data_IF_244258533782
#
_entry.id   IF_244258533782
#
_cell.length_a   1.000
_cell.length_b   1.000
_cell.length_c   1.000
_cell.angle_alpha   90.00
_cell.angle_beta   90.00
_cell.angle_gamma   90.00
#
_symmetry.space_group_name_H-M   'P 1'
#
loop_
_entity.id
_entity.type
_entity.pdbx_description
1 polymer ?
#
# COMPACT_ATOMS: atom_id res chain seq x y z
N UNK A 1 -14.68 -22.36 37.86
CA UNK A 1 -15.55 -21.13 37.69
C UNK A 1 -15.04 -20.81 36.15
N UNK A 2 -15.52 -21.37 35.00
CA UNK A 2 -14.79 -20.87 33.78
C UNK A 2 -14.43 -19.65 33.41
N UNK A 3 -13.47 -18.82 33.09
CA UNK A 3 -13.15 -17.61 32.81
C UNK A 3 -13.91 -17.41 31.41
N UNK A 4 -14.62 -16.97 31.07
CA UNK A 4 -15.70 -16.71 29.91
C UNK A 4 -15.19 -15.05 29.85
N UNK A 5 -14.68 -14.46 28.25
CA UNK A 5 -14.11 -13.42 27.90
C UNK A 5 -15.65 -12.93 27.37
N UNK A 6 -15.81 -11.86 27.91
CA UNK A 6 -16.66 -10.62 27.84
C UNK A 6 -16.66 -10.38 25.94
N UNK A 7 -17.52 -10.78 24.96
CA UNK A 7 -17.42 -10.63 23.08
C UNK A 7 -17.82 -8.72 23.57
N UNK A 8 -17.45 -8.11 23.01
CA UNK A 8 -17.79 -6.68 22.53
C UNK A 8 -18.62 -7.12 21.74
N UNK A 9 -19.41 -5.64 21.67
CA UNK A 9 -21.05 -5.64 21.05
C UNK A 9 -20.14 -5.99 19.36
N UNK A 10 -21.43 -6.74 18.82
CA UNK A 10 -21.34 -7.12 17.59
C UNK A 10 -20.21 -8.39 16.99
N UNK A 11 -19.23 -8.72 18.32
CA UNK A 11 -18.47 -9.44 18.28
C UNK A 11 -18.87 -10.98 17.60
N UNK A 12 -18.28 -11.40 16.34
CA UNK A 12 -18.15 -13.10 16.09
C UNK A 12 -16.73 -13.44 16.30
N UNK A 13 -16.60 -14.59 16.60
CA UNK A 13 -15.43 -15.49 16.15
C UNK A 13 -15.60 -16.71 15.02
N UNK A 14 -14.92 -17.23 14.87
CA UNK A 14 -14.18 -18.17 14.23
C UNK A 14 -13.22 -19.00 14.65
N UNK A 15 -13.31 -19.85 13.86
CA UNK A 15 -12.01 -21.42 14.58
C UNK A 15 -10.76 -20.97 13.51
N UNK A 16 -10.01 -21.15 13.86
CA UNK A 16 -8.37 -20.84 13.18
C UNK A 16 -8.09 -22.58 13.03
N UNK A 17 -8.45 -23.23 11.97
CA UNK A 17 -7.96 -24.37 11.16
C UNK A 17 -6.42 -24.62 11.63
N UNK A 18 -6.06 -26.10 11.93
CA UNK A 18 -4.61 -26.14 11.87
C UNK A 18 -4.07 -25.90 13.48
N UNK A 19 -5.01 -25.29 14.31
CA UNK A 19 -4.42 -24.56 15.52
C UNK A 19 -5.22 -25.50 16.89
N UNK A 20 -4.69 -25.29 17.85
CA UNK A 20 -5.28 -26.14 19.13
C UNK A 20 -6.47 -24.52 19.75
N UNK A 21 -7.48 -24.94 19.43
CA UNK A 21 -8.66 -24.23 20.14
C UNK A 21 -8.32 -22.41 19.99
N UNK A 22 -7.80 -21.68 19.19
CA UNK A 22 -7.84 -20.36 19.01
C UNK A 22 -9.05 -19.90 17.67
N UNK A 23 -9.42 -18.73 18.05
CA UNK A 23 -10.32 -17.94 17.43
C UNK A 23 -9.82 -16.85 17.00
N UNK A 24 -10.81 -16.47 16.16
CA UNK A 24 -10.34 -15.06 15.22
C UNK A 24 -11.63 -14.19 15.38
N UNK A 25 -11.64 -12.93 15.63
CA UNK A 25 -12.84 -12.33 15.87
C UNK A 25 -12.81 -11.87 14.28
N UNK A 26 -13.91 -11.06 14.19
CA UNK A 26 -14.40 -9.93 13.51
C UNK A 26 -13.50 -8.18 13.63
N UNK A 27 -13.51 -8.18 15.03
CA UNK A 27 -12.35 -7.06 15.13
C UNK A 27 -11.08 -7.48 15.96
N UNK A 28 -10.71 -8.69 14.83
CA UNK A 28 -9.38 -8.24 14.98
C UNK A 28 -8.76 -9.15 16.09
N UNK A 29 -9.37 -9.44 16.97
CA UNK A 29 -9.03 -10.37 18.16
C UNK A 29 -8.56 -11.80 17.87
N UNK A 30 -7.67 -12.40 19.17
CA UNK A 30 -7.46 -13.51 18.75
C UNK A 30 -7.95 -14.00 20.06
N UNK A 31 -8.51 -15.71 20.57
CA UNK A 31 -8.53 -15.87 21.61
C UNK A 31 -7.65 -17.32 21.49
N UNK A 32 -7.72 -17.93 22.64
CA UNK A 32 -7.73 -19.48 22.88
C UNK A 32 -8.89 -19.95 23.87
N UNK A 33 -9.06 -20.99 23.36
CA UNK A 33 -10.04 -21.39 24.87
C UNK A 33 -9.07 -23.12 25.13
N UNK A 34 -8.84 -23.14 26.69
CA UNK A 34 -7.84 -24.11 27.00
C UNK A 34 -9.45 -25.10 27.31
N UNK A 35 -8.22 -26.56 27.76
CA UNK A 35 -9.18 -27.38 27.59
C UNK A 35 -10.16 -27.41 28.94
N UNK A 36 -9.88 -26.46 30.24
CA UNK A 36 -10.62 -26.73 30.98
C UNK A 36 -11.69 -25.37 30.54
N UNK A 37 -11.57 -24.69 29.23
CA UNK A 37 -12.94 -23.92 29.21
C UNK A 37 -12.98 -22.37 29.77
N UNK A 38 -11.41 -22.13 29.81
CA UNK A 38 -11.38 -21.12 29.78
C UNK A 38 -10.45 -20.03 28.52
N UNK A 39 -11.26 -19.01 28.74
CA UNK A 39 -11.12 -18.10 27.47
C UNK A 39 -9.83 -17.05 27.72
N UNK A 40 -9.18 -16.82 26.99
CA UNK A 40 -7.95 -15.79 26.96
C UNK A 40 -7.77 -14.99 25.72
N UNK A 41 -7.53 -13.86 25.94
CA UNK A 41 -6.95 -12.86 24.27
C UNK A 41 -5.57 -13.31 24.49
N UNK A 42 -5.07 -13.47 23.43
CA UNK A 42 -3.54 -13.70 22.64
C UNK A 42 -3.12 -12.49 21.65
N UNK A 43 -1.91 -12.05 21.81
CA UNK A 43 -1.36 -10.60 20.84
C UNK A 43 -0.60 -11.59 19.36
N UNK A 44 -1.16 -13.15 19.30
CA UNK A 44 -0.28 -13.58 17.85
C UNK A 44 -0.45 -14.97 18.41
N UNK A 45 -0.77 -15.45 17.16
CA UNK A 45 -0.20 -17.91 17.43
C UNK A 45 1.01 -17.76 16.49
N UNK A 46 1.56 -18.90 17.44
CA UNK A 46 2.83 -19.78 16.21
C UNK A 46 1.58 -20.63 15.12
N UNK A 47 2.62 -20.67 13.87
CA UNK A 47 1.94 -21.42 12.90
C UNK A 47 2.48 -22.76 13.23
N UNK A 48 2.56 -23.73 12.56
CA UNK A 48 3.25 -25.55 12.39
C UNK A 48 4.72 -25.17 12.43
N UNK A 49 5.86 -24.02 12.00
CA UNK A 49 6.09 -23.68 11.54
C UNK A 49 7.40 -22.63 12.40
N UNK A 50 6.59 -22.48 13.59
CA UNK A 50 7.39 -21.24 14.89
C UNK A 50 6.90 -20.34 14.29
N UNK A 51 6.63 -19.64 13.34
CA UNK A 51 6.07 -17.97 12.87
C UNK A 51 5.19 -17.28 13.70
N UNK A 52 5.50 -16.29 14.21
CA UNK A 52 4.40 -15.70 14.78
C UNK A 52 3.57 -15.23 14.13
N UNK A 53 2.05 -15.31 13.86
CA UNK A 53 0.78 -14.94 13.01
C UNK A 53 0.33 -13.87 14.01
N UNK A 54 0.18 -12.40 13.41
CA UNK A 54 -0.56 -11.63 14.45
C UNK A 54 -1.91 -11.71 14.08
N UNK A 55 -2.53 -11.28 14.95
CA UNK A 55 -4.47 -10.91 14.50
C UNK A 55 -5.01 -9.98 13.25
N UNK A 56 -4.15 -9.62 13.24
CA UNK A 56 -3.98 -8.93 11.03
C UNK A 56 -4.12 -10.17 10.14
N UNK A 57 -2.94 -10.65 10.14
CA UNK A 57 -2.12 -12.10 9.57
C UNK A 57 -4.28 -12.69 9.37
N UNK A 58 -4.08 -13.16 10.53
CA UNK A 58 -5.30 -14.47 10.54
C UNK A 58 -6.34 -14.05 10.49
N UNK A 59 -7.18 -12.69 11.15
CA UNK A 59 -8.34 -12.43 10.14
C UNK A 59 -8.48 -11.96 9.44
N UNK A 60 -7.66 -11.44 8.16
CA UNK A 60 -7.80 -11.53 6.66
C UNK A 60 -8.23 -12.92 5.90
N UNK A 61 -7.13 -14.11 6.47
CA UNK A 61 -7.45 -15.23 5.99
C UNK A 61 -8.48 -16.04 6.25
N UNK A 62 -9.36 -15.21 7.80
CA UNK A 62 -10.79 -16.47 8.33
C UNK A 62 -11.98 -15.63 8.20
N UNK A 63 -12.15 -14.15 7.63
CA UNK A 63 -13.01 -13.08 7.75
C UNK A 63 -13.25 -12.81 6.08
N UNK A 64 -12.64 -13.60 5.22
CA UNK A 64 -12.57 -13.47 4.07
C UNK A 64 -13.16 -11.93 3.83
N UNK A 65 -12.42 -10.94 4.43
CA UNK A 65 -12.68 -9.80 4.25
C UNK A 65 -10.92 -9.27 3.04
N UNK A 66 -11.47 -9.65 1.90
CA UNK A 66 -11.32 -8.87 0.68
C UNK A 66 -10.81 -7.83 1.66
N UNK A 67 -9.38 -7.47 1.54
CA UNK A 67 -9.61 -6.12 1.46
C UNK A 67 -9.90 -5.34 0.46
N UNK A 68 -11.46 -5.46 0.63
CA UNK A 68 -12.32 -4.86 -0.91
C UNK A 68 -11.58 -3.86 -1.20
N UNK A 69 -11.35 -4.26 -2.07
CA UNK A 69 -10.77 -3.61 -3.44
C UNK A 69 -11.97 -2.29 -3.01
N UNK A 70 -12.06 -1.27 -2.52
CA UNK A 70 -12.99 -0.30 -2.01
C UNK A 70 -13.65 0.54 -3.51
N UNK A 71 -13.39 0.05 -4.77
CA UNK A 71 -13.82 0.15 -5.79
C UNK A 71 -13.04 1.18 -6.47
N UNK A 72 -13.24 1.42 -7.84
CA UNK A 72 -12.37 2.43 -8.79
C UNK A 72 -13.13 3.42 -7.84
N UNK A 73 -12.10 4.77 -7.76
CA UNK A 73 -12.47 6.24 -7.75
C UNK A 73 -13.42 6.45 -9.16
N UNK A 74 -14.06 7.88 -8.88
CA UNK A 74 -14.89 8.56 -9.52
C UNK A 74 -13.77 8.66 -10.84
N UNK A 75 -14.01 8.41 -12.02
CA UNK A 75 -13.35 8.51 -13.24
C UNK A 75 -11.86 7.78 -13.23
N UNK A 76 -11.59 6.91 -12.55
CA UNK A 76 -10.25 5.88 -11.94
C UNK A 76 -10.12 4.92 -13.38
N UNK A 77 -9.05 4.84 -14.22
CA UNK A 77 -8.60 4.04 -15.06
C UNK A 77 -7.41 3.39 -14.55
N UNK A 78 -7.68 2.21 -14.91
CA UNK A 78 -5.96 1.29 -14.73
C UNK A 78 -5.24 0.74 -16.25
N UNK A 79 -4.27 0.61 -16.06
CA UNK A 79 -3.34 0.16 -17.04
C UNK A 79 -2.38 -0.83 -16.69
N UNK A 80 -2.25 -2.07 -16.85
CA UNK A 80 -1.54 -2.81 -16.58
C UNK A 80 -0.11 -2.36 -16.84
N UNK A 81 0.63 -2.67 -15.87
CA UNK A 81 2.48 -2.76 -15.87
C UNK A 81 2.86 -3.33 -16.58
N UNK A 82 4.07 -2.64 -17.50
CA UNK A 82 4.30 -3.71 -18.80
C UNK A 82 5.20 -4.56 -18.12
N UNK A 83 6.04 -4.22 -17.49
CA UNK A 83 6.88 -5.91 -16.84
C UNK A 83 6.34 -7.08 -15.96
N UNK A 84 5.03 -6.77 -15.19
CA UNK A 84 4.11 -7.59 -14.29
C UNK A 84 2.50 -7.54 -15.06
N UNK A 85 2.24 -8.31 -15.78
CA UNK A 85 0.81 -9.06 -15.68
C UNK A 85 -0.32 -9.08 -14.99
N UNK A 86 0.07 -9.22 -13.72
CA UNK A 86 -0.83 -9.17 -12.52
C UNK A 86 -0.93 -7.69 -11.71
N UNK A 87 0.11 -6.47 -12.21
CA UNK A 87 0.24 -5.25 -11.29
C UNK A 87 -0.27 -4.48 -12.48
N UNK A 88 -1.55 -3.83 -11.95
CA UNK A 88 -2.02 -2.37 -12.54
C UNK A 88 -1.80 -1.38 -11.75
N UNK A 89 -1.31 -0.14 -12.11
CA UNK A 89 -1.37 1.05 -11.75
C UNK A 89 -2.43 2.56 -12.74
N UNK A 90 -3.16 3.18 -11.57
CA UNK A 90 -3.92 4.31 -12.15
C UNK A 90 -3.81 5.10 -12.47
N UNK A 91 -4.43 6.16 -12.73
CA UNK A 91 -4.42 7.23 -13.46
C UNK A 91 -4.43 8.19 -12.13
N UNK A 92 -5.38 8.24 -11.12
CA UNK A 92 -5.44 8.57 -10.16
C UNK A 92 -3.90 8.51 -8.92
N UNK A 93 -3.03 7.68 -9.93
CA UNK A 93 -1.65 7.26 -8.39
C UNK A 93 -2.08 6.25 -7.50
N UNK A 94 -2.86 5.47 -7.75
CA UNK A 94 -2.99 3.67 -7.08
C UNK A 94 -2.17 3.01 -7.60
N UNK A 95 -1.90 1.93 -6.89
CA UNK A 95 -1.22 0.57 -7.74
C UNK A 95 -1.67 -0.72 -6.81
N UNK A 96 -2.16 -1.62 -7.61
CA UNK A 96 -2.90 -2.70 -7.41
C UNK A 96 -2.24 -4.17 -7.79
N UNK A 97 -2.12 -5.13 -7.46
CA UNK A 97 -2.09 -6.70 -7.77
C UNK A 97 -3.83 -6.95 -8.29
N UNK A 98 -3.89 -7.69 -9.70
CA UNK A 98 -5.37 -8.62 -9.91
C UNK A 98 -5.00 -9.49 -9.40
N UNK A 99 -4.35 -10.27 -9.29
CA UNK A 99 -4.07 -11.91 -8.76
C UNK A 99 -3.54 -11.51 -7.39
N UNK A 100 -3.90 -11.40 -6.10
CA UNK A 100 -3.00 -11.43 -4.61
C UNK A 100 -3.44 -12.95 -4.39
N UNK A 101 -1.88 -13.19 -4.37
CA UNK A 101 -1.44 -15.00 -4.09
C UNK A 101 -2.20 -15.62 -5.01
N UNK A 102 -2.18 -15.89 -6.03
CA UNK A 102 -3.09 -16.83 -6.67
C UNK A 102 -4.26 -16.61 -6.70
N UNK A 103 -5.13 -16.11 -6.20
CA UNK A 103 -6.71 -16.19 -5.49
C UNK A 103 -7.26 -15.37 -6.68
N UNK A 104 -6.81 -14.75 -8.07
CA UNK A 104 -7.78 -14.04 -8.90
C UNK A 104 -8.37 -12.31 -7.70
N UNK A 105 -8.00 -11.92 -6.46
CA UNK A 105 -8.48 -10.98 -5.96
C UNK A 105 -7.52 -10.11 -6.16
N UNK A 106 -8.34 -8.65 -6.73
CA UNK A 106 -7.68 -7.30 -6.56
C UNK A 106 -7.29 -6.94 -5.45
N UNK A 107 -6.36 -6.36 -5.14
CA UNK A 107 -5.48 -5.79 -4.22
C UNK A 107 -4.92 -4.86 -4.04
N UNK A 108 -4.79 -3.64 -3.04
CA UNK A 108 -4.00 -2.30 -3.34
C UNK A 108 -2.56 -3.04 -2.90
N UNK A 109 -1.48 -2.78 -3.27
CA UNK A 109 -0.18 -2.55 -3.02
C UNK A 109 0.37 -1.48 -1.89
N UNK A 110 1.06 -2.52 -0.50
CA UNK A 110 1.25 -1.20 0.28
C UNK A 110 2.72 -0.55 -0.31
N UNK A 111 2.44 1.03 -0.19
CA UNK A 111 2.81 1.99 -0.44
C UNK A 111 3.79 2.55 1.08
N UNK A 112 5.25 3.19 0.26
CA UNK A 112 5.42 3.98 1.68
C UNK A 112 6.31 5.03 0.91
N UNK A 113 6.09 5.88 1.92
CA UNK A 113 7.17 7.54 1.20
C UNK A 113 8.58 7.37 1.82
N UNK A 114 9.26 7.73 0.85
CA UNK A 114 10.81 8.18 0.78
C UNK A 114 11.15 9.20 0.04
N UNK A 115 11.36 10.16 1.10
CA UNK A 115 12.28 11.36 0.92
C UNK A 115 10.92 12.32 0.14
N UNK A 116 9.92 12.61 0.63
CA UNK A 116 8.28 12.63 -0.43
C UNK A 116 7.80 11.87 -1.42
N UNK A 117 8.44 11.17 -1.82
CA UNK A 117 7.95 10.28 -3.00
C UNK A 117 7.43 8.77 -2.77
N UNK A 118 6.13 8.75 -3.36
CA UNK A 118 5.33 7.36 -2.97
C UNK A 118 6.14 6.22 -3.71
N UNK A 119 6.56 5.28 -3.10
CA UNK A 119 7.00 3.73 -3.75
C UNK A 119 6.51 2.70 -3.11
N UNK A 120 5.99 1.79 -4.32
CA UNK A 120 5.82 0.13 -4.26
C UNK A 120 6.78 -0.51 -4.74
N UNK A 121 6.50 -2.03 -3.87
CA UNK A 121 7.25 -3.18 -4.61
C UNK A 121 6.16 -4.03 -5.00
N UNK A 122 6.95 -4.45 -6.38
CA UNK A 122 5.77 -5.38 -7.21
C UNK A 122 7.12 -6.46 -7.07
N UNK A 123 6.32 -7.79 -7.96
CA UNK A 123 7.32 -8.85 -8.39
C UNK A 123 7.51 -8.95 -9.86
N UNK A 124 7.88 -9.04 -10.79
CA UNK A 124 8.05 -8.36 -12.49
C UNK A 124 7.73 -9.64 -12.85
N UNK A 125 7.39 -10.44 -14.04
CA UNK A 125 7.39 -11.09 -14.69
C UNK A 125 8.47 -12.24 -14.78
N UNK A 126 9.78 -12.01 -14.51
CA UNK A 126 10.90 -12.42 -14.39
C UNK A 126 10.88 -13.42 -12.88
N UNK A 127 10.02 -12.99 -11.55
CA UNK A 127 10.59 -13.04 -10.30
C UNK A 127 10.73 -12.05 -9.85
N UNK A 128 11.32 -10.86 -10.37
CA UNK A 128 11.80 -10.00 -9.39
C UNK A 128 11.14 -9.18 -8.48
N UNK A 129 12.24 -8.66 -7.39
CA UNK A 129 11.30 -7.94 -6.66
C UNK A 129 11.81 -6.33 -7.28
N UNK A 130 10.71 -5.74 -8.29
CA UNK A 130 10.90 -4.12 -8.35
C UNK A 130 10.31 -3.16 -7.17
N UNK A 131 11.39 -2.53 -6.57
CA UNK A 131 10.99 -1.20 -6.17
C UNK A 131 11.18 -0.14 -6.66
N UNK A 132 10.05 0.64 -6.95
CA UNK A 132 9.87 1.41 -8.03
C UNK A 132 9.21 2.59 -7.37
N UNK A 133 9.09 4.10 -7.68
CA UNK A 133 8.23 5.27 -7.26
C UNK A 133 6.75 5.36 -8.36
N UNK A 134 6.05 5.78 -7.49
CA UNK A 134 4.43 5.16 -8.24
C UNK A 134 4.61 6.56 -9.34
N UNK A 135 5.29 7.85 -9.53
CA UNK A 135 4.71 8.36 -10.45
C UNK A 135 5.42 8.21 -11.56
N UNK A 136 6.47 6.88 -11.73
CA UNK A 136 7.15 6.38 -12.67
C UNK A 136 5.82 5.55 -14.00
N UNK A 137 5.72 4.74 -12.98
CA UNK A 137 5.25 3.77 -13.19
C UNK A 137 3.31 4.58 -13.90
N UNK A 138 3.06 5.56 -12.88
CA UNK A 138 1.77 6.80 -13.63
C UNK A 138 2.24 6.84 -14.97
N UNK A 139 3.54 7.85 -15.20
CA UNK A 139 3.63 8.47 -16.46
C UNK A 139 3.99 7.44 -17.55
N UNK A 140 4.76 6.44 -17.35
CA UNK A 140 4.84 5.52 -18.25
C UNK A 140 3.54 5.01 -18.77
N UNK A 141 2.40 4.37 -18.26
CA UNK A 141 1.17 3.99 -18.17
C UNK A 141 0.23 5.00 -19.28
N UNK A 142 0.35 6.12 -18.44
CA UNK A 142 -0.73 7.51 -19.25
C UNK A 142 -0.19 8.68 -19.97
N UNK A 143 1.37 8.68 -20.35
CA UNK A 143 1.76 9.82 -20.78
C UNK A 143 2.58 9.40 -21.80
N UNK A 144 2.08 9.77 -23.13
CA UNK A 144 2.71 9.40 -23.93
C UNK A 144 4.58 10.67 -24.07
N UNK A 145 5.68 9.92 -24.65
CA UNK A 145 7.03 10.23 -24.40
C UNK A 145 7.82 10.17 -25.61
N UNK A 146 7.15 10.67 -26.92
CA UNK A 146 7.96 10.88 -27.79
C UNK A 146 9.44 11.06 -27.99
N UNK A 147 9.62 12.28 -27.27
CA UNK A 147 10.93 12.38 -27.00
C UNK A 147 11.62 12.10 -25.96
N UNK A 148 11.37 10.72 -25.85
CA UNK A 148 12.10 10.29 -24.22
C UNK A 148 13.19 11.08 -23.48
N UNK A 149 12.29 11.95 -23.02
CA UNK A 149 13.00 12.65 -21.66
C UNK A 149 12.67 12.19 -20.51
N UNK A 150 13.76 12.12 -19.66
CA UNK A 150 14.37 11.26 -18.88
C UNK A 150 13.68 11.09 -16.99
N UNK A 151 13.71 12.60 -16.83
CA UNK A 151 12.50 12.87 -15.56
C UNK A 151 11.05 13.11 -16.07
N UNK A 152 10.79 13.07 -14.52
CA UNK A 152 9.03 13.10 -14.43
C UNK A 152 8.88 14.96 -13.46
N UNK A 153 8.21 15.28 -13.61
CA UNK A 153 8.39 16.22 -12.85
C UNK A 153 6.84 16.38 -12.40
N UNK A 154 6.39 16.88 -10.93
CA UNK A 154 5.24 16.77 -10.41
C UNK A 154 4.73 18.18 -10.51
N UNK A 155 4.05 19.07 -11.63
CA UNK A 155 3.51 20.25 -11.83
C UNK A 155 3.42 21.28 -10.71
N UNK A 156 2.58 20.56 -9.45
CA UNK A 156 2.33 21.30 -8.41
C UNK A 156 3.65 21.17 -7.12
N UNK A 157 4.53 20.09 -7.70
CA UNK A 157 5.68 20.41 -7.01
C UNK A 157 5.51 19.30 -5.67
N UNK A 158 4.11 18.76 -5.58
CA UNK A 158 3.93 17.72 -4.16
C UNK A 158 4.49 16.97 -5.08
N UNK A 159 5.13 15.91 -4.20
CA UNK A 159 5.93 14.68 -4.48
C UNK A 159 5.19 13.07 -4.76
N UNK A 160 4.30 14.01 -3.65
CA UNK A 160 3.21 12.19 -3.33
C UNK A 160 1.72 11.83 -4.39
N UNK A 161 1.86 13.69 -4.67
CA UNK A 161 0.30 13.73 -5.69
C UNK A 161 0.84 13.21 -6.91
N UNK A 162 0.63 11.50 -7.10
CA UNK A 162 0.93 10.94 -8.18
C UNK A 162 -0.20 10.95 -9.10
N UNK A 163 -1.39 11.30 -9.56
CA UNK A 163 -2.15 11.75 -10.36
C UNK A 163 -1.61 12.37 -11.58
N UNK A 164 -2.09 11.68 -12.65
CA UNK A 164 -2.19 11.80 -14.04
C UNK A 164 -1.84 13.22 -14.38
N UNK A 165 -2.68 14.09 -14.27
CA UNK A 165 -2.90 15.53 -14.78
C UNK A 165 -1.77 16.18 -13.60
N UNK A 166 -1.17 15.87 -13.17
CA UNK A 166 0.02 16.23 -12.01
C UNK A 166 1.40 16.16 -12.56
N UNK A 167 1.36 15.08 -13.38
CA UNK A 167 2.69 14.64 -13.83
C UNK A 167 2.80 14.88 -15.34
N UNK A 168 4.51 15.43 -15.70
CA UNK A 168 4.65 15.57 -17.04
C UNK A 168 6.16 15.22 -16.90
N UNK A 169 6.23 14.34 -18.69
CA UNK A 169 7.66 14.03 -18.84
C UNK A 169 9.00 15.39 -19.26
N UNK A 170 9.91 15.28 -18.69
CA UNK A 170 11.10 16.76 -18.61
C UNK A 170 12.09 16.38 -19.17
N UNK A 171 12.97 17.15 -19.31
CA UNK A 171 14.72 17.35 -19.26
C UNK A 171 14.88 17.65 -17.69
N UNK A 172 16.06 17.48 -17.18
CA UNK A 172 16.50 17.88 -16.16
C UNK A 172 16.35 19.67 -15.93
N UNK A 173 16.78 20.11 -17.05
CA UNK A 173 16.89 21.86 -17.25
C UNK A 173 15.41 22.36 -17.22
N UNK A 174 14.48 21.51 -17.97
CA UNK A 174 13.00 21.70 -17.73
C UNK A 174 12.40 21.63 -16.10
N UNK A 175 13.29 20.32 -15.68
CA UNK A 175 12.49 20.06 -14.59
C UNK A 175 13.11 21.28 -13.66
N UNK A 176 14.48 21.45 -13.30
CA UNK A 176 14.96 22.48 -12.61
C UNK A 176 14.27 24.07 -12.94
N UNK A 177 14.15 24.80 -14.02
CA UNK A 177 13.33 25.43 -14.10
C UNK A 177 11.35 25.41 -13.99
N UNK A 178 11.20 24.74 -13.71
CA UNK A 178 9.88 24.39 -13.27
C UNK A 178 9.53 25.62 -11.95
N UNK A 179 8.50 26.35 -12.65
CA UNK A 179 8.54 27.98 -11.70
C UNK A 179 7.99 28.31 -10.54
N UNK A 180 7.07 26.63 -10.16
CA UNK A 180 6.67 26.98 -8.68
C UNK A 180 7.88 26.53 -8.07
N UNK A 181 8.85 25.35 -8.34
CA UNK A 181 9.88 24.77 -7.54
C UNK A 181 11.20 26.16 -7.73
N UNK A 182 11.02 27.07 -8.65
CA UNK A 182 12.09 28.36 -8.62
C UNK A 182 11.55 28.73 -7.40
N UNK A 183 9.99 29.32 -7.29
CA UNK A 183 9.51 29.99 -6.04
C UNK A 183 9.42 29.50 -4.74
N UNK A 184 9.57 28.00 -4.49
CA UNK A 184 9.67 27.79 -3.45
C UNK A 184 11.69 27.64 -2.88
N UNK A 185 11.97 27.25 -4.19
CA UNK A 185 13.29 27.75 -3.86
C UNK A 185 13.97 29.31 -3.24
N UNK A 186 13.54 29.99 -3.71
CA UNK A 186 13.74 32.13 -3.52
C UNK A 186 12.91 31.81 -1.97
N UNK A 187 11.79 31.42 -1.73
CA UNK A 187 11.55 31.37 -0.32
C UNK A 187 11.96 30.53 0.68
N UNK A 188 12.63 29.10 0.23
CA UNK A 188 13.40 28.26 1.54
C UNK A 188 14.74 29.07 1.68
N UNK A 189 15.44 29.98 0.42
CA UNK A 189 16.56 30.36 0.99
C UNK A 189 16.33 32.23 2.06
N UNK A 190 15.72 32.59 1.57
CA UNK A 190 14.92 34.05 3.07
C UNK A 190 14.93 33.18 3.83
N UNK A 191 14.18 32.54 4.53
CA UNK A 191 13.89 31.48 5.87
C UNK A 191 15.18 31.03 6.47
N UNK A 192 16.17 30.69 5.58
CA UNK A 192 18.06 30.30 6.01
C UNK A 192 19.12 31.43 6.55
N UNK A 193 18.36 33.06 5.39
CA UNK A 193 19.46 33.55 5.58
C UNK A 193 19.11 34.67 6.95
N UNK A 194 18.37 34.37 8.08
CA UNK A 194 17.74 35.05 9.06
C UNK A 194 18.31 34.45 10.45
N UNK A 195 19.40 33.91 10.53
CA UNK A 195 20.21 33.36 11.48
C UNK A 195 21.83 32.84 10.87
N UNK A 196 22.29 34.32 11.44
CA UNK A 196 23.39 34.95 12.02
C UNK A 196 23.67 36.46 12.40
N UNK A 197 23.22 36.21 13.24
CA UNK A 197 23.65 37.33 14.52
C UNK A 197 24.14 36.83 16.14
#
# INVERSE_FOLDING_TARGET
MNNKLNNLPNESWKYVEGTNNYYVSNLKRIKVIRDNGDEQIRKSILNSYGVALSPFSIFKRYWNIDIKWEGDLEGEEWVVVEDAADIEVSNKGRIRTTDYRGTGTKTLLKTWDCNGYIYANYINNEGNIIKTPIHRLVAKAFIPNPQNKPEIDHINTIRDDNRVENLKWTTREENFNNPISHINRIKGQKTRGGKRI
#
